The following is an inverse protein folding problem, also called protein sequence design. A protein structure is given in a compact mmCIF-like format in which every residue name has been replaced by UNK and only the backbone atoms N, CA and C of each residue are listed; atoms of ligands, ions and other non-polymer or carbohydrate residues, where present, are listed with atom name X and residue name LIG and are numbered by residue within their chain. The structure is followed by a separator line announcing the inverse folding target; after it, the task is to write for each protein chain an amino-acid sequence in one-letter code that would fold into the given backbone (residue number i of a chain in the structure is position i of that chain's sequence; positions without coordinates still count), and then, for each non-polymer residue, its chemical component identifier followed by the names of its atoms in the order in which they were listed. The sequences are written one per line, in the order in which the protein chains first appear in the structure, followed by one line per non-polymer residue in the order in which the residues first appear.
data_IF_597652582500
#
_entry.id   IF_597652582500
#
_cell.length_a   1.000
_cell.length_b   1.000
_cell.length_c   1.000
_cell.angle_alpha   90.00
_cell.angle_beta   90.00
_cell.angle_gamma   90.00
#
_symmetry.space_group_name_H-M   'P 1'
#
loop_
_entity.id
_entity.type
_entity.pdbx_description
1 polymer ?
#
# COMPACT_ATOMS: atom_id res chain seq x y z
N UNK A 1 -7.38 -11.90 -43.43
CA UNK A 1 -7.46 -11.01 -42.47
C UNK A 1 -6.21 -11.24 -41.88
N UNK A 2 -5.38 -10.06 -41.79
CA UNK A 2 -3.73 -10.51 -41.15
C UNK A 2 -4.42 -9.87 -39.75
N UNK A 3 -4.03 -11.14 -37.99
CA UNK A 3 -4.03 -10.42 -37.30
C UNK A 3 -3.39 -9.34 -36.87
N UNK A 4 -4.42 -8.80 -35.67
CA UNK A 4 -3.68 -7.85 -34.79
C UNK A 4 -1.93 -8.03 -34.19
N UNK A 5 -1.16 -7.34 -34.56
CA UNK A 5 0.13 -7.41 -34.18
C UNK A 5 0.19 -7.87 -32.73
N UNK A 6 0.99 -8.37 -32.11
CA UNK A 6 1.12 -9.02 -30.30
C UNK A 6 1.21 -7.58 -29.79
N UNK A 7 1.89 -6.36 -30.22
CA UNK A 7 2.21 -5.38 -29.75
C UNK A 7 0.91 -4.67 -29.17
N UNK A 8 -0.16 -4.17 -30.55
CA UNK A 8 -1.19 -3.53 -30.45
C UNK A 8 -2.47 -4.46 -29.19
N UNK A 9 -2.00 -6.06 -29.72
CA UNK A 9 -2.67 -6.23 -28.75
C UNK A 9 -2.25 -5.85 -26.68
N UNK A 10 -1.09 -5.72 -26.66
CA UNK A 10 -0.86 -5.63 -25.30
C UNK A 10 -0.58 -3.99 -25.18
N UNK A 11 -0.93 -3.00 -25.67
CA UNK A 11 -1.75 -1.85 -25.90
C UNK A 11 -2.76 -1.49 -25.13
N UNK A 12 -3.40 -2.35 -25.87
CA UNK A 12 -4.63 -2.44 -25.49
C UNK A 12 -5.33 -2.72 -24.02
N UNK A 13 -5.00 -4.22 -23.92
CA UNK A 13 -4.42 -5.17 -22.32
C UNK A 13 -3.97 -3.69 -21.59
N UNK A 14 -2.83 -3.44 -21.71
CA UNK A 14 -2.38 -2.15 -21.04
C UNK A 14 -3.28 -1.14 -20.28
N UNK A 15 -3.95 -0.73 -21.47
CA UNK A 15 -4.89 0.63 -21.52
C UNK A 15 -5.83 0.27 -20.89
N UNK A 16 -6.95 -0.87 -20.93
CA UNK A 16 -7.84 -1.39 -19.84
C UNK A 16 -7.26 -1.58 -18.93
N UNK A 17 -6.52 -1.98 -18.13
CA UNK A 17 -5.83 -2.00 -16.63
C UNK A 17 -5.60 -0.82 -15.74
N UNK A 18 -4.84 -0.24 -16.42
CA UNK A 18 -4.34 1.42 -16.10
C UNK A 18 -5.16 2.38 -15.85
N UNK A 19 -6.04 2.31 -17.79
CA UNK A 19 -6.94 3.47 -17.45
C UNK A 19 -8.35 3.59 -16.95
N UNK A 20 -9.04 1.82 -17.19
CA UNK A 20 -10.78 1.61 -17.58
C UNK A 20 -10.51 1.08 -16.30
N UNK A 21 -10.23 0.01 -15.77
CA UNK A 21 -10.41 -0.56 -14.59
C UNK A 21 -10.90 0.26 -13.30
N UNK A 22 -11.53 0.56 -12.57
CA UNK A 22 -11.78 1.06 -11.18
C UNK A 22 -12.03 -1.05 -10.08
N UNK A 23 -10.91 -0.56 -9.35
CA UNK A 23 -10.87 -2.11 -8.51
C UNK A 23 -11.76 -1.71 -7.31
N UNK A 24 -12.64 -2.64 -6.75
CA UNK A 24 -13.62 -2.19 -5.54
C UNK A 24 -12.75 -1.45 -4.18
N UNK A 25 -11.29 -1.90 -3.84
CA UNK A 25 -10.56 -0.99 -2.80
C UNK A 25 -10.21 0.23 -3.20
N UNK A 26 -10.36 0.65 -4.58
CA UNK A 26 -10.23 2.35 -4.44
C UNK A 26 -11.13 2.52 -5.93
N UNK A 27 -11.68 3.70 -4.96
CA UNK A 27 -13.20 4.51 -6.22
C UNK A 27 -11.96 4.98 -7.20
N UNK A 28 -10.54 4.97 -7.35
CA UNK A 28 -10.01 5.89 -8.73
C UNK A 28 -9.03 4.58 -9.20
N UNK A 29 -9.09 4.84 -10.80
CA UNK A 29 -8.01 3.83 -11.61
C UNK A 29 -7.01 4.23 -11.33
N UNK A 30 -5.83 2.52 -12.20
CA UNK A 30 -4.80 2.41 -10.79
C UNK A 30 -3.48 4.01 -11.70
N UNK A 31 -4.20 4.98 -13.14
CA UNK A 31 -3.09 5.96 -13.59
C UNK A 31 -3.23 7.18 -12.39
N UNK A 32 -4.69 7.01 -11.92
CA UNK A 32 -5.22 8.42 -11.14
C UNK A 32 -4.28 7.75 -9.61
N UNK A 33 -4.67 6.91 -9.20
CA UNK A 33 -3.20 6.81 -8.12
C UNK A 33 -1.91 6.63 -8.13
N UNK A 34 -1.26 6.28 -9.43
CA UNK A 34 -0.04 6.57 -9.71
C UNK A 34 0.64 7.83 -9.49
N UNK A 35 -0.26 8.88 -10.53
CA UNK A 35 0.04 10.13 -10.41
C UNK A 35 -0.52 10.54 -9.40
N UNK A 36 -1.22 10.48 -8.38
CA UNK A 36 -1.96 11.19 -7.16
C UNK A 36 -0.63 10.98 -5.69
N UNK A 37 0.25 9.50 -6.05
CA UNK A 37 0.70 9.15 -4.69
C UNK A 37 1.85 10.03 -5.10
N UNK A 38 2.48 10.37 -6.32
CA UNK A 38 3.18 11.61 -6.52
C UNK A 38 3.34 13.19 -5.59
N UNK A 39 1.73 13.64 -5.63
CA UNK A 39 1.05 14.97 -4.79
C UNK A 39 1.26 14.42 -3.61
N UNK A 40 0.92 13.29 -3.37
CA UNK A 40 0.30 13.27 -1.88
C UNK A 40 1.51 12.91 -1.11
N UNK A 41 3.13 12.58 -1.35
CA UNK A 41 4.37 12.29 -0.36
C UNK A 41 4.18 13.67 0.19
N UNK A 42 4.21 15.11 -0.37
CA UNK A 42 3.93 16.04 0.65
C UNK A 42 2.77 16.23 1.95
N UNK A 43 2.15 15.31 1.69
CA UNK A 43 1.03 14.99 2.64
C UNK A 43 0.76 14.45 3.57
N UNK A 44 1.92 13.39 3.88
CA UNK A 44 2.08 12.62 5.35
C UNK A 44 1.76 13.27 6.63
N UNK A 45 0.71 13.69 6.77
CA UNK A 45 0.06 13.79 8.08
C UNK A 45 0.95 12.89 9.47
N UNK A 46 0.65 13.39 10.84
CA UNK A 46 0.79 12.36 11.65
C UNK A 46 0.41 10.87 11.23
N UNK A 47 1.40 9.79 10.90
CA UNK A 47 1.27 8.60 10.79
C UNK A 47 0.49 7.88 12.25
N UNK A 48 -0.38 7.18 11.94
CA UNK A 48 -0.96 6.68 13.73
C UNK A 48 -0.17 5.89 14.06
N UNK A 49 -0.31 5.91 15.62
CA UNK A 49 0.72 5.16 16.05
C UNK A 49 0.32 3.34 16.38
N UNK A 50 0.92 2.83 16.08
CA UNK A 50 0.88 1.20 16.67
C UNK A 50 1.63 0.53 17.01
N UNK A 51 1.24 -0.58 17.78
CA UNK A 51 2.14 -1.58 18.37
C UNK A 51 2.57 -2.85 17.24
N UNK A 52 3.84 -3.15 17.28
CA UNK A 52 4.40 -4.26 16.14
C UNK A 52 5.24 -5.46 17.38
N UNK A 53 4.39 -6.48 16.94
CA UNK A 53 5.31 -8.11 17.98
C UNK A 53 5.98 -8.21 17.26
N UNK A 54 7.32 -8.24 18.12
CA UNK A 54 8.77 -8.97 17.58
C UNK A 54 8.37 -10.49 17.09
N UNK A 55 8.46 -10.92 16.29
CA UNK A 55 8.45 -12.43 15.71
C UNK A 55 9.31 -13.46 16.27
N UNK A 56 10.82 -12.87 16.63
CA UNK A 56 11.42 -13.95 17.85
C UNK A 56 11.39 -13.84 18.96
N UNK A 57 10.96 -12.65 19.87
CA UNK A 57 10.29 -12.48 21.22
C UNK A 57 9.03 -12.48 21.66
N UNK A 58 8.16 -12.45 20.67
CA UNK A 58 6.41 -12.54 20.81
C UNK A 58 6.13 -11.46 21.21
N UNK A 59 7.63 -10.44 21.59
CA UNK A 59 6.50 -9.20 22.85
C UNK A 59 6.58 -8.11 21.95
N UNK A 60 5.32 -6.85 22.08
CA UNK A 60 4.90 -6.18 21.63
C UNK A 60 5.90 -4.80 21.86
N UNK A 61 6.62 -4.21 20.70
CA UNK A 61 7.42 -2.90 20.79
C UNK A 61 6.72 -1.56 20.02
N UNK A 62 7.04 -0.66 20.26
CA UNK A 62 6.72 0.57 19.58
C UNK A 62 6.19 1.62 20.88
N UNK A 63 5.48 2.95 20.83
CA UNK A 63 4.85 3.05 19.39
C UNK A 63 5.44 3.40 18.21
N UNK A 64 5.30 2.98 17.04
CA UNK A 64 5.89 3.29 15.92
C UNK A 64 4.53 3.94 14.75
N UNK A 65 5.43 4.36 13.82
CA UNK A 65 4.55 5.56 13.15
C UNK A 65 3.77 4.08 11.52
N UNK A 66 2.49 4.02 11.32
CA UNK A 66 2.21 3.60 10.35
C UNK A 66 2.27 4.00 9.18
N UNK A 67 2.78 3.34 7.97
CA UNK A 67 2.86 3.96 6.81
C UNK A 67 1.92 3.85 5.93
N UNK A 68 1.36 2.60 6.07
CA UNK A 68 0.32 1.98 5.36
C UNK A 68 -0.05 0.64 5.24
N UNK A 69 -1.51 0.19 5.42
CA UNK A 69 -1.81 -1.20 5.74
C UNK A 69 -2.81 -1.10 4.42
N UNK A 70 -2.56 -2.81 4.03
CA UNK A 70 -4.02 -3.62 3.31
C UNK A 70 -3.44 -5.38 2.89
N UNK A 71 -4.22 -5.91 2.14
CA UNK A 71 -3.89 -6.56 1.78
C UNK A 71 -3.57 -7.77 3.12
N UNK A 72 -3.58 -7.44 4.16
CA UNK A 72 -3.01 -8.28 5.22
C UNK A 72 -2.01 -8.52 5.77
N UNK A 73 -0.62 -7.11 5.49
CA UNK A 73 -0.15 -6.07 5.61
C UNK A 73 0.33 -4.96 5.87
N UNK A 74 1.06 -4.81 7.05
CA UNK A 74 1.24 -3.10 7.16
C UNK A 74 2.38 -3.24 6.88
N UNK A 75 2.75 -2.12 6.85
CA UNK A 75 4.14 -1.61 6.56
C UNK A 75 4.27 -0.17 8.00
N UNK A 76 5.38 -0.39 8.61
CA UNK A 76 5.56 0.25 9.55
C UNK A 76 6.94 1.07 9.62
N UNK A 77 7.40 2.55 10.23
CA UNK A 77 8.40 2.96 10.30
C UNK A 77 9.21 2.87 11.45
N UNK A 78 10.31 2.18 11.58
CA UNK A 78 11.27 1.58 12.94
C UNK A 78 12.35 2.63 12.58
N UNK A 79 13.26 2.13 13.85
CA UNK A 79 14.71 2.47 13.59
C UNK A 79 15.53 2.10 12.56
N UNK A 80 15.35 1.05 11.86
CA UNK A 80 15.69 0.36 11.21
C UNK A 80 15.35 0.83 9.48
N UNK A 81 14.39 1.92 9.74
CA UNK A 81 13.23 1.95 8.10
C UNK A 81 12.21 1.51 8.09
N UNK A 82 11.55 1.89 7.25
CA UNK A 82 10.04 0.89 7.06
C UNK A 82 10.31 -0.80 6.55
N UNK A 83 9.38 -1.08 7.71
CA UNK A 83 9.11 -2.87 7.60
C UNK A 83 8.19 -2.69 7.30
N UNK A 84 7.96 -4.28 6.53
CA UNK A 84 6.16 -4.70 5.81
C UNK A 84 6.49 -6.26 6.88
N UNK A 85 5.16 -5.81 7.64
CA UNK A 85 4.88 -7.09 8.57
C UNK A 85 3.60 -7.43 8.27
N UNK A 86 2.86 -8.78 8.53
CA UNK A 86 1.86 -9.67 8.23
C UNK A 86 0.72 -8.48 9.62
N UNK A 87 -0.85 -8.30 9.10
CA UNK A 87 -1.30 -7.62 9.61
C UNK A 87 -1.83 -7.73 11.60
N UNK A 88 -1.84 -8.96 10.92
CA UNK A 88 -2.20 -9.85 12.88
C UNK A 88 -1.09 -9.49 13.59
N UNK A 89 0.02 -8.96 13.27
CA UNK A 89 1.31 -8.71 14.16
C UNK A 89 1.24 -6.82 14.48
N UNK A 90 0.65 -6.16 14.24
CA UNK A 90 0.72 -5.11 14.27
C UNK A 90 -0.60 -4.51 15.02
N UNK A 91 -1.02 -4.04 16.08
CA UNK A 91 -1.95 -3.03 16.35
C UNK A 91 -1.97 -2.20 16.93
N UNK A 92 -3.15 -1.51 16.57
CA UNK A 92 -3.83 0.66 17.39
C UNK A 92 -3.08 0.31 18.70
N UNK A 93 -2.29 1.58 18.74
CA UNK A 93 -1.93 2.43 20.31
C UNK A 93 -3.29 2.68 20.84
N UNK A 94 -4.62 2.72 21.30
CA UNK A 94 -5.64 2.92 22.05
C UNK A 94 -5.36 4.24 22.89
N UNK A 95 -5.84 5.55 23.12
CA UNK A 95 -6.09 6.50 23.29
C UNK A 95 -6.91 6.29 24.82
N UNK A 96 -5.71 6.55 25.98
CA UNK A 96 -6.19 6.28 27.40
C UNK A 96 -7.38 7.11 27.76
#
# INVERSE_FOLDING_TARGET
MLGEPPDARLDKVAYVFNFLQVSDDAQMPPILRHFSSLVAQERVGPGAKVLVRDLRTGQWTGPHELLTWGRGYACVSTDQGPQWLPARNVKPVLPS
#
